data_IF_979333716538
#
_entry.id   IF_979333716538
#
_cell.length_a   1.000
_cell.length_b   1.000
_cell.length_c   1.000
_cell.angle_alpha   90.00
_cell.angle_beta   90.00
_cell.angle_gamma   90.00
#
_symmetry.space_group_name_H-M   'P 1'
#
loop_
_entity.id
_entity.type
_entity.pdbx_description
1 polymer ?
#
# COMPACT_ATOMS: atom_id res chain seq x y z
N UNK A 1 -1.20 14.19 12.97
CA UNK A 1 -0.65 13.23 14.35
C UNK A 1 -0.25 11.82 13.46
N UNK A 2 -0.72 11.29 12.83
CA UNK A 2 -1.29 10.06 12.19
C UNK A 2 0.19 10.00 10.74
N UNK A 3 -0.11 10.99 9.97
CA UNK A 3 0.35 11.50 8.71
C UNK A 3 2.02 11.66 9.00
N UNK A 4 1.64 11.97 10.36
CA UNK A 4 3.52 13.22 10.66
C UNK A 4 4.43 11.98 11.10
N UNK A 5 3.39 10.64 11.80
CA UNK A 5 4.53 9.76 12.64
C UNK A 5 4.90 8.59 11.54
N UNK A 6 3.97 8.92 9.89
CA UNK A 6 4.27 8.23 8.97
C UNK A 6 5.18 9.01 8.17
N UNK A 7 5.30 10.17 8.22
CA UNK A 7 6.59 10.91 7.47
C UNK A 7 7.83 11.05 8.05
N UNK A 8 8.08 10.73 9.44
CA UNK A 8 8.90 10.67 10.21
C UNK A 8 9.69 9.31 10.00
N UNK A 9 8.66 8.20 10.13
CA UNK A 9 9.50 6.50 9.99
C UNK A 9 9.39 6.58 8.10
N UNK A 10 9.46 7.32 7.36
CA UNK A 10 9.33 7.16 6.04
C UNK A 10 10.71 7.96 5.88
N UNK A 11 11.28 9.28 6.23
CA UNK A 11 12.42 9.61 6.26
C UNK A 11 13.54 8.86 6.90
N UNK A 12 13.10 7.22 7.63
CA UNK A 12 13.98 6.72 8.74
C UNK A 12 15.41 6.36 7.26
N UNK A 13 16.55 6.46 7.13
CA UNK A 13 17.22 6.77 6.14
C UNK A 13 18.28 4.91 6.70
N UNK A 14 18.06 4.32 7.57
CA UNK A 14 18.35 3.29 7.71
C UNK A 14 17.16 1.73 7.33
N UNK A 15 15.73 2.45 7.23
CA UNK A 15 14.86 1.26 6.55
C UNK A 15 15.53 1.38 4.73
N UNK A 16 15.48 2.24 4.15
CA UNK A 16 16.22 2.12 2.80
C UNK A 16 16.54 0.95 2.22
N UNK A 17 17.80 0.52 3.05
CA UNK A 17 18.30 -0.72 2.47
C UNK A 17 17.54 -2.30 2.20
N UNK A 18 16.08 -2.01 3.10
CA UNK A 18 15.36 -3.16 2.96
C UNK A 18 14.48 -3.07 1.71
N UNK A 19 14.06 -1.97 1.04
CA UNK A 19 13.16 -2.00 0.00
C UNK A 19 13.94 -2.17 -1.38
N UNK A 20 15.28 -2.04 -1.75
CA UNK A 20 16.08 -2.12 -3.04
C UNK A 20 17.47 -1.09 -2.90
N UNK A 21 18.74 -1.44 -2.08
CA UNK A 21 19.56 -0.86 -2.51
C UNK A 21 19.99 0.13 -3.90
N UNK A 22 19.09 -0.19 -4.97
CA UNK A 22 19.43 0.37 -6.29
C UNK A 22 18.67 2.11 -6.23
N UNK A 23 17.51 2.01 -5.46
CA UNK A 23 16.67 2.77 -5.60
C UNK A 23 17.07 4.45 -4.97
N UNK A 24 17.12 5.28 -5.70
CA UNK A 24 17.26 6.75 -5.27
C UNK A 24 16.42 7.06 -4.08
N UNK A 25 16.70 7.62 -3.08
CA UNK A 25 16.07 7.78 -1.69
C UNK A 25 14.54 8.25 -1.70
N UNK A 26 14.44 9.17 -2.43
CA UNK A 26 13.20 9.59 -2.82
C UNK A 26 12.10 8.63 -3.46
N UNK A 27 12.28 7.71 -4.26
CA UNK A 27 11.95 6.79 -5.09
C UNK A 27 11.49 5.69 -3.68
N UNK A 28 12.79 5.27 -2.79
CA UNK A 28 12.59 4.59 -1.50
C UNK A 28 11.36 5.01 -0.37
N UNK A 29 11.99 6.37 -0.03
CA UNK A 29 10.88 6.88 0.96
C UNK A 29 9.25 7.13 0.10
N UNK A 30 8.97 7.11 -0.86
CA UNK A 30 7.61 6.93 -1.64
C UNK A 30 7.07 5.28 -1.73
N UNK A 31 8.13 4.14 -1.89
CA UNK A 31 7.64 2.76 -1.94
C UNK A 31 7.67 3.02 -0.40
N UNK A 32 8.11 3.10 0.46
CA UNK A 32 7.65 2.84 2.08
C UNK A 32 6.24 3.41 2.47
N UNK A 33 6.07 4.49 1.94
CA UNK A 33 4.53 5.04 2.24
C UNK A 33 3.38 4.38 1.38
N UNK A 34 3.81 4.33 0.30
CA UNK A 34 2.72 3.23 -0.69
C UNK A 34 2.55 1.69 0.12
N UNK A 35 3.73 0.57 0.66
CA UNK A 35 3.58 -0.02 1.33
C UNK A 35 3.05 0.05 2.68
N UNK A 36 3.46 1.46 3.58
CA UNK A 36 2.22 1.83 4.71
C UNK A 36 0.90 1.79 4.87
N UNK A 37 0.86 2.32 3.37
CA UNK A 37 -1.15 2.85 3.25
C UNK A 37 -1.64 1.89 2.88
N UNK A 38 -1.19 0.98 2.19
CA UNK A 38 -1.88 -0.55 1.64
C UNK A 38 -1.69 -1.27 3.40
N UNK A 39 -0.98 -1.54 3.81
CA UNK A 39 -0.41 -2.74 5.10
C UNK A 39 -1.60 -1.42 5.40
N UNK A 40 -1.99 -0.22 6.11
CA UNK A 40 -2.83 0.16 6.93
C UNK A 40 -4.21 -0.15 6.71
N UNK A 41 -4.51 0.08 5.22
CA UNK A 41 -5.94 -0.37 5.02
C UNK A 41 -6.41 -1.74 5.42
N UNK A 42 -4.94 -2.90 5.09
CA UNK A 42 -5.16 -4.26 5.49
C UNK A 42 -5.42 -4.57 7.02
N UNK A 43 -5.03 -3.62 7.93
CA UNK A 43 -5.09 -3.91 8.98
C UNK A 43 -6.47 -3.22 9.84
N UNK A 44 -7.03 -2.02 9.23
CA UNK A 44 -8.21 -1.30 9.79
C UNK A 44 -9.21 -2.25 8.91
N UNK A 45 -9.24 -3.03 8.10
CA UNK A 45 -10.43 -3.87 7.28
C UNK A 45 -10.01 -5.34 8.18
N UNK A 46 -9.27 -5.73 8.40
CA UNK A 46 -9.19 -6.96 9.69
C UNK A 46 -9.56 -6.50 10.89
N UNK A 47 -9.35 -5.39 11.53
CA UNK A 47 -9.75 -4.95 13.14
C UNK A 47 -11.24 -4.67 12.60
N UNK A 48 -12.00 -4.76 11.67
CA UNK A 48 -13.44 -4.16 11.18
C UNK A 48 -13.89 -2.91 11.68
N UNK A 49 -12.63 -2.08 11.37
CA UNK A 49 -12.87 -0.47 11.41
C UNK A 49 -13.43 0.27 10.40
N UNK A 50 -13.19 -0.96 9.33
CA UNK A 50 -13.54 -0.51 7.53
C UNK A 50 -14.79 -1.35 7.08
N UNK A 51 -15.58 -0.99 6.89
CA UNK A 51 -16.75 -1.88 5.77
C UNK A 51 -15.61 -2.36 4.51
N UNK A 52 -16.61 -2.94 3.72
CA UNK A 52 -15.86 -3.21 2.08
C UNK A 52 -15.89 -2.14 1.37
N UNK A 53 -17.04 -1.30 1.24
CA UNK A 53 -17.33 -0.31 0.72
C UNK A 53 -16.24 1.15 1.06
N UNK A 54 -15.78 1.57 2.37
CA UNK A 54 -14.99 1.85 2.55
C UNK A 54 -13.40 1.66 2.33
N UNK A 55 -13.43 0.25 2.64
CA UNK A 55 -11.97 -0.17 1.76
C UNK A 55 -11.88 -0.29 0.15
N UNK A 56 -12.91 -0.24 -0.66
CA UNK A 56 -13.13 -0.42 -2.15
C UNK A 56 -12.75 1.57 -2.34
N UNK A 57 -13.33 2.28 -1.62
CA UNK A 57 -13.20 3.72 -2.03
C UNK A 57 -11.95 4.21 -1.53
N UNK A 58 -11.08 3.63 -0.66
CA UNK A 58 -9.64 4.08 -0.03
C UNK A 58 -8.83 3.40 -1.34
N UNK A 59 -9.46 2.07 -1.67
CA UNK A 59 -8.26 1.33 -2.67
C UNK A 59 -8.31 2.22 -3.89
N UNK A 60 -9.33 2.73 -4.46
CA UNK A 60 -9.78 3.58 -5.48
C UNK A 60 -8.70 5.27 -5.13
N UNK A 61 -8.82 5.71 -4.68
CA UNK A 61 -8.45 6.67 -4.20
C UNK A 61 -6.59 6.67 -3.98
N UNK A 62 -6.20 5.25 -3.70
CA UNK A 62 -4.72 5.34 -3.14
C UNK A 62 -4.93 4.99 -4.97
N UNK A 63 -5.01 4.01 -5.47
CA UNK A 63 -4.54 3.80 -7.22
C UNK A 63 -5.04 5.25 -8.33
N UNK A 64 -5.26 6.13 -7.93
CA UNK A 64 -5.34 7.33 -8.18
C UNK A 64 -3.85 8.02 -8.33
N UNK A 65 -3.14 7.65 -7.64
CA UNK A 65 -1.26 8.48 -7.32
C UNK A 65 -0.79 7.45 -8.11
N UNK A 66 0.30 8.08 -8.83
CA UNK A 66 1.28 6.90 -9.62
C UNK A 66 2.12 6.34 -8.79
N UNK A 67 2.24 7.01 -7.43
CA UNK A 67 3.41 5.75 -6.43
C UNK A 67 3.13 4.62 -6.39
N UNK A 68 1.33 4.94 -5.77
CA UNK A 68 0.68 3.58 -5.35
C UNK A 68 0.85 2.67 -6.38
N UNK A 69 0.51 2.91 -8.05
CA UNK A 69 0.12 2.13 -8.69
C UNK A 69 2.00 1.93 -9.06
N UNK A 70 3.31 2.11 -9.31
CA UNK A 70 4.68 1.79 -9.75
C UNK A 70 4.53 0.91 -8.05
N UNK A 71 3.86 1.29 -6.73
CA UNK A 71 4.79 0.15 -5.90
C UNK A 71 3.55 -0.98 -6.29
N UNK A 72 2.16 -1.11 -6.31
CA UNK A 72 1.85 -2.23 -6.88
C UNK A 72 2.13 -2.95 -7.83
N UNK A 73 2.71 -2.24 -9.18
CA UNK A 73 3.04 -3.09 -10.06
C UNK A 73 4.53 -3.94 -9.92
N UNK A 74 5.29 -3.70 -8.82
CA UNK A 74 6.73 -4.32 -8.42
C UNK A 74 6.40 -4.94 -7.10
N UNK A 75 5.10 -5.10 -6.56
CA UNK A 75 5.48 -5.81 -5.32
C UNK A 75 3.88 -6.39 -4.87
N UNK A 76 2.93 -6.59 -6.23
CA UNK A 76 2.04 -7.49 -5.94
C UNK A 76 1.90 -8.34 -5.29
N UNK A 77 2.93 -9.13 -6.59
CA UNK A 77 3.01 -10.64 -6.27
C UNK A 77 3.54 -10.88 -4.60
N UNK A 78 4.33 -10.44 -4.09
CA UNK A 78 4.34 -9.89 -2.40
C UNK A 78 2.84 -10.63 -1.53
N UNK A 79 2.25 -9.12 -1.90
CA UNK A 79 1.03 -9.06 -1.35
C UNK A 79 -0.01 -9.95 -1.23
N UNK A 80 0.09 -10.70 -2.43
CA UNK A 80 -0.96 -12.06 -2.61
C UNK A 80 -0.45 -13.43 -2.01
N UNK A 81 1.13 -12.78 -1.91
CA UNK A 81 1.19 -14.77 -0.53
C UNK A 81 1.47 -14.30 0.43
N UNK A 82 1.25 -12.50 0.88
CA UNK A 82 1.12 -12.28 2.36
C UNK A 82 -0.47 -12.61 3.31
N UNK A 83 -1.19 -12.99 1.71
CA UNK A 83 -2.81 -12.88 1.97
C UNK A 83 -2.76 -14.10 2.83
N UNK A 84 -2.78 -14.39 3.83
CA UNK A 84 -3.46 -15.62 4.56
C UNK A 84 -4.84 -15.66 4.94
N UNK A 85 -5.18 -14.48 5.46
CA UNK A 85 -6.30 -14.05 5.75
C UNK A 85 -7.59 -14.00 4.60
N UNK A 86 -9.27 -14.59 4.46
CA UNK A 86 -10.41 -14.19 3.98
C UNK A 86 -10.44 -12.83 3.74
N UNK A 87 -10.22 -11.96 4.98
CA UNK A 87 -10.03 -10.43 5.12
C UNK A 87 -8.78 -9.62 3.91
N UNK A 88 -6.93 -10.31 4.25
CA UNK A 88 -6.78 -9.98 3.69
C UNK A 88 -6.31 -10.32 2.01
N UNK A 89 -7.02 -11.31 1.82
CA UNK A 89 -7.50 -11.88 -0.01
C UNK A 89 -8.35 -10.57 -0.02
N UNK A 90 -9.21 -10.44 0.42
CA UNK A 90 -10.47 -9.10 0.03
C UNK A 90 -9.94 -7.78 -0.47
N UNK A 91 -8.66 -7.56 -0.02
CA UNK A 91 -8.16 -6.14 0.09
C UNK A 91 -7.20 -6.13 -0.90
N UNK A 92 -6.52 -7.39 -0.98
CA UNK A 92 -6.09 -7.66 -2.33
C UNK A 92 -6.60 -7.43 -3.54
N UNK A 93 -7.72 -8.08 -3.55
CA UNK A 93 -8.49 -8.43 -4.61
C UNK A 93 -9.43 -6.83 -5.11
N UNK A 94 -9.37 -6.37 -4.35
CA UNK A 94 -10.30 -4.90 -4.30
C UNK A 94 -9.16 -3.69 -4.29
N UNK A 95 -8.02 -3.86 -4.34
CA UNK A 95 -6.44 -3.24 -4.51
C UNK A 95 -6.63 -3.34 -6.34
N UNK A 96 -6.31 -4.64 -6.96
CA UNK A 96 -6.90 -5.34 -8.28
C UNK A 96 -7.51 -4.66 -8.96
N UNK A 97 -9.10 -4.64 -8.05
CA UNK A 97 -10.13 -4.25 -9.29
C UNK A 97 -9.73 -2.39 -9.19
N UNK A 98 -9.11 -2.01 -8.37
CA UNK A 98 -8.77 -0.08 -8.24
C UNK A 98 -7.69 0.29 -8.81
N UNK A 99 -7.04 -1.03 -9.51
CA UNK A 99 -5.48 -0.79 -10.30
C UNK A 99 -6.31 -0.91 -11.54
N UNK A 100 -6.53 -1.83 -11.91
CA UNK A 100 -7.21 -2.19 -13.33
C UNK A 100 -7.50 -0.86 -13.73
N UNK A 101 -8.91 -0.38 -12.82
CA UNK A 101 -9.74 0.79 -13.21
C UNK A 101 -8.94 2.01 -13.29
N UNK A 102 -7.93 2.22 -12.62
CA UNK A 102 -7.16 3.58 -12.60
C UNK A 102 -6.01 3.53 -14.01
N UNK A 103 -6.15 2.42 -14.88
CA UNK A 103 -5.46 1.96 -16.18
C UNK A 103 -6.57 2.54 -17.58
N UNK A 104 -7.48 2.36 -17.70
CA UNK A 104 -8.34 3.29 -18.38
C UNK A 104 -8.28 4.34 -18.32
#
# INVERSE_FOLDING_TARGET
>A
MHADLMSDLAADPTLTPLWDSAQDSETATQTQMANRLISFLALKYDLGLLDKNAVRATAQSLMEQPVTRAYWTRWRSLRIREATTCSAQQVVDLLDEAYIAAQQ
#
